data_IF_396844565307
#
_entry.id   IF_396844565307
#
_cell.length_a   1.000
_cell.length_b   1.000
_cell.length_c   1.000
_cell.angle_alpha   90.00
_cell.angle_beta   90.00
_cell.angle_gamma   90.00
#
_symmetry.space_group_name_H-M   'P 1'
#
loop_
_entity.id
_entity.type
_entity.pdbx_description
1 polymer ?
#
# COMPACT_ATOMS: atom_id res chain seq x y z
N UNK A 1 -5.98 -23.17 31.02
CA UNK A 1 -4.69 -22.50 29.88
C UNK A 1 -5.44 -21.22 29.76
N UNK A 2 -4.52 -20.00 29.83
CA UNK A 2 -4.74 -18.64 29.21
C UNK A 2 -4.79 -18.54 28.15
N UNK A 3 -5.84 -18.13 27.63
CA UNK A 3 -5.95 -17.85 26.28
C UNK A 3 -5.47 -16.17 25.87
N UNK A 4 -4.31 -16.52 24.96
CA UNK A 4 -2.74 -15.46 24.42
C UNK A 4 -4.32 -13.87 24.67
N UNK A 5 -3.84 -12.56 25.05
CA UNK A 5 -4.55 -11.46 25.18
C UNK A 5 -4.91 -11.13 23.60
N UNK A 6 -5.82 -11.43 23.19
CA UNK A 6 -6.40 -10.49 21.98
C UNK A 6 -6.24 -8.87 21.91
N UNK A 7 -5.35 -8.19 21.72
CA UNK A 7 -5.42 -6.69 21.49
C UNK A 7 -6.37 -6.84 20.47
N UNK A 8 -7.64 -5.92 21.14
CA UNK A 8 -8.71 -5.88 20.55
C UNK A 8 -8.33 -4.27 19.93
N UNK A 9 -8.63 -3.71 18.82
CA UNK A 9 -8.84 -2.89 18.62
C UNK A 9 -10.15 -2.17 17.13
N UNK A 10 -10.96 -1.32 18.02
CA UNK A 10 -12.31 -1.15 17.51
C UNK A 10 -12.53 -0.93 16.39
N UNK A 11 -13.08 -1.63 15.32
CA UNK A 11 -12.93 -1.68 13.75
C UNK A 11 -11.87 -2.36 12.91
N UNK A 12 -10.88 -3.00 13.52
CA UNK A 12 -9.87 -3.79 13.01
C UNK A 12 -10.37 -5.22 12.23
N UNK A 13 -9.93 -5.68 10.97
CA UNK A 13 -9.81 -6.61 10.09
C UNK A 13 -10.24 -7.84 10.41
N UNK A 14 -9.65 -8.02 11.62
CA UNK A 14 -9.94 -9.30 12.18
C UNK A 14 -11.40 -9.65 12.75
N UNK A 15 -12.09 -8.65 12.99
CA UNK A 15 -13.46 -8.65 13.34
C UNK A 15 -14.78 -9.30 12.32
N UNK A 16 -14.20 -8.63 11.50
CA UNK A 16 -15.06 -9.35 10.39
C UNK A 16 -14.79 -11.12 10.14
N UNK A 17 -13.38 -11.33 10.17
CA UNK A 17 -13.32 -13.07 9.97
C UNK A 17 -13.74 -13.67 11.16
N UNK A 18 -13.44 -13.11 12.34
CA UNK A 18 -14.02 -13.97 13.63
C UNK A 18 -15.70 -14.20 13.70
N UNK A 19 -16.06 -12.46 12.98
CA UNK A 19 -17.96 -12.93 13.06
C UNK A 19 -17.93 -13.98 12.11
N UNK A 20 -17.88 -14.01 10.79
CA UNK A 20 -17.81 -14.85 9.55
C UNK A 20 -17.81 -16.26 10.28
N UNK A 21 -16.41 -16.81 11.17
CA UNK A 21 -16.19 -17.74 11.38
C UNK A 21 -17.62 -18.35 12.59
N UNK A 22 -17.77 -17.24 13.52
CA UNK A 22 -19.02 -17.27 14.82
C UNK A 22 -20.26 -17.64 13.86
N UNK A 23 -20.89 -17.11 12.63
CA UNK A 23 -21.37 -17.09 11.69
C UNK A 23 -22.63 -15.84 12.22
N UNK A 24 -21.87 -15.20 12.46
CA UNK A 24 -22.59 -13.45 12.88
C UNK A 24 -22.95 -12.90 11.38
N UNK A 25 -23.72 -12.04 11.67
CA UNK A 25 -23.68 -10.90 10.77
C UNK A 25 -21.92 -10.11 10.42
N UNK A 26 -22.18 -10.32 9.24
CA UNK A 26 -20.08 -9.82 9.33
C UNK A 26 -20.19 -8.23 9.43
N UNK A 27 -21.63 -7.88 8.92
CA UNK A 27 -21.02 -6.22 8.04
C UNK A 27 -22.25 -5.84 9.68
N UNK A 28 -22.12 -4.79 10.01
CA UNK A 28 -23.35 -4.22 11.29
C UNK A 28 -24.22 -3.56 10.27
N UNK A 29 -23.68 -3.03 9.40
CA UNK A 29 -24.36 -1.50 8.27
C UNK A 29 -24.32 -2.24 6.65
N UNK A 30 -25.13 -1.98 6.59
CA UNK A 30 -25.27 -1.87 4.69
C UNK A 30 -23.76 -0.92 4.32
N UNK A 31 -23.58 0.18 4.61
CA UNK A 31 -22.52 1.21 5.03
C UNK A 31 -21.04 0.48 4.87
N UNK A 32 -21.18 -0.20 6.07
CA UNK A 32 -20.14 -1.25 6.30
C UNK A 32 -19.54 -2.01 5.13
N UNK A 33 -20.44 -2.46 5.04
CA UNK A 33 -20.45 -3.69 3.85
C UNK A 33 -19.96 -2.91 2.23
N UNK A 34 -20.66 -1.92 2.02
CA UNK A 34 -20.73 -0.91 1.07
C UNK A 34 -18.67 -0.41 0.89
N UNK A 35 -18.56 0.14 2.21
CA UNK A 35 -16.89 0.45 2.30
C UNK A 35 -16.34 -0.82 2.05
N UNK A 36 -16.21 -2.22 2.71
CA UNK A 36 -15.75 -3.18 2.15
C UNK A 36 -15.49 -3.77 0.84
N UNK A 37 -16.65 -3.56 0.04
CA UNK A 37 -16.65 -4.40 -0.92
C UNK A 37 -15.53 -2.94 -1.98
N UNK A 38 -16.23 -1.82 -1.86
CA UNK A 38 -15.23 -0.97 -2.87
C UNK A 38 -13.68 -1.00 -2.09
N UNK A 39 -13.11 -1.31 -1.47
CA UNK A 39 -11.61 -1.56 -0.70
C UNK A 39 -11.58 -2.55 -1.44
N UNK A 40 -11.98 -3.69 -1.59
CA UNK A 40 -12.04 -4.84 -2.39
C UNK A 40 -11.43 -4.65 -4.03
N UNK A 41 -13.03 -4.29 -4.67
CA UNK A 41 -12.53 -3.73 -5.77
C UNK A 41 -11.59 -2.34 -6.46
N UNK A 42 -11.24 -1.52 -5.20
CA UNK A 42 -10.45 -0.76 -5.48
C UNK A 42 -8.51 -1.63 -5.60
N UNK A 43 -8.17 -2.97 -4.97
CA UNK A 43 -7.41 -3.49 -4.66
C UNK A 43 -7.28 -4.57 -5.76
N UNK A 44 -8.62 -5.35 -6.13
CA UNK A 44 -8.79 -6.40 -6.96
C UNK A 44 -9.33 -6.27 -8.66
N UNK A 45 -8.34 -6.63 -9.73
CA UNK A 45 -9.20 -6.33 -10.77
C UNK A 45 -9.58 -7.19 -11.39
N UNK A 46 -10.46 -7.20 -12.51
CA UNK A 46 -11.78 -8.27 -12.88
C UNK A 46 -11.32 -9.01 -13.66
N UNK A 47 -10.02 -9.35 -13.91
CA UNK A 47 -8.78 -10.71 -13.94
C UNK A 47 -8.75 -11.61 -12.87
N UNK A 48 -9.21 -11.24 -11.30
CA UNK A 48 -8.59 -11.56 -10.51
C UNK A 48 -7.29 -11.21 -9.53
N UNK A 49 -6.28 -10.22 -10.35
CA UNK A 49 -5.36 -10.12 -10.14
C UNK A 49 -5.65 -8.96 -8.91
N UNK A 50 -4.22 -9.15 -7.98
CA UNK A 50 -4.24 -8.31 -6.77
C UNK A 50 -3.07 -7.10 -6.35
N UNK A 51 -3.40 -6.22 -6.66
CA UNK A 51 -2.64 -4.87 -6.39
C UNK A 51 -2.56 -4.56 -4.72
N UNK A 52 -1.47 -3.66 -4.10
CA UNK A 52 -1.40 -3.44 -3.20
C UNK A 52 -2.30 -2.13 -3.01
N UNK A 53 -2.54 -1.03 -3.77
CA UNK A 53 -3.78 0.15 -3.60
C UNK A 53 -3.97 0.12 -5.46
N UNK A 54 -4.90 0.87 -5.77
CA UNK A 54 -5.51 0.69 -7.40
C UNK A 54 -4.87 2.09 -7.78
N UNK A 55 -3.43 2.48 -7.39
CA UNK A 55 -2.70 3.49 -8.48
C UNK A 55 -1.46 2.37 -8.84
N UNK A 56 -1.90 1.09 -8.71
CA UNK A 56 -0.63 0.23 -8.78
C UNK A 56 -1.22 -0.54 -10.00
N UNK A 57 -2.53 -0.44 -10.26
CA UNK A 57 -2.68 -0.84 -11.57
C UNK A 57 -2.49 -0.55 -12.71
N UNK A 58 -1.79 1.18 -12.09
CA UNK A 58 -1.42 1.74 -13.92
C UNK A 58 -0.13 1.94 -13.87
N UNK A 59 0.63 1.04 -13.52
CA UNK A 59 1.93 0.68 -13.10
C UNK A 59 2.23 -1.09 -13.82
N UNK A 60 3.19 -0.95 -15.24
CA UNK A 60 3.74 -2.47 -15.48
C UNK A 60 4.49 -3.16 -14.18
N UNK A 61 4.07 -4.21 -13.79
CA UNK A 61 4.68 -4.15 -12.73
C UNK A 61 5.72 -5.50 -12.88
N UNK A 62 5.79 -5.98 -14.25
CA UNK A 62 6.32 -7.06 -14.38
C UNK A 62 8.18 -6.88 -13.84
N UNK A 63 7.86 -6.23 -14.99
CA UNK A 63 9.19 -5.68 -14.99
C UNK A 63 10.34 -5.02 -13.67
N UNK A 64 9.20 -4.63 -12.42
CA UNK A 64 9.81 -3.90 -11.15
C UNK A 64 10.12 -4.95 -10.18
N UNK A 65 8.94 -6.09 -10.11
CA UNK A 65 9.07 -6.86 -8.81
C UNK A 65 8.95 -8.50 -9.32
N UNK A 66 9.39 -8.17 -10.69
CA UNK A 66 9.42 -9.65 -10.83
C UNK A 66 8.03 -10.55 -11.51
N UNK A 67 8.45 -11.33 -11.77
CA UNK A 67 7.38 -12.36 -12.07
C UNK A 67 6.14 -12.35 -11.66
N UNK A 68 4.81 -12.25 -12.42
CA UNK A 68 3.53 -12.27 -11.82
C UNK A 68 3.01 -13.17 -11.00
N UNK A 69 3.57 -14.03 -10.46
CA UNK A 69 3.41 -15.56 -9.18
C UNK A 69 2.80 -14.99 -8.23
N UNK A 70 2.19 -15.94 -7.87
CA UNK A 70 1.24 -15.49 -6.63
C UNK A 70 0.29 -14.27 -6.34
N UNK A 71 -0.12 -13.68 -7.73
CA UNK A 71 -0.82 -11.87 -7.70
C UNK A 71 -2.03 -12.37 -8.09
N UNK A 72 -2.24 -13.54 -8.55
CA UNK A 72 -4.03 -14.11 -8.71
C UNK A 72 -4.72 -14.51 -8.44
N UNK A 73 -6.12 -14.47 -7.84
CA UNK A 73 -7.19 -15.66 -6.71
C UNK A 73 -7.76 -16.59 -7.60
N UNK A 74 -7.71 -16.29 -9.40
CA UNK A 74 -7.52 -17.51 -10.55
C UNK A 74 -7.42 -18.85 -10.05
N UNK A 75 -6.29 -18.73 -9.89
CA UNK A 75 -5.21 -19.69 -9.59
C UNK A 75 -4.52 -20.20 -7.90
N UNK A 76 -4.88 -19.03 -6.87
CA UNK A 76 -4.43 -19.51 -5.38
C UNK A 76 -5.39 -18.54 -4.63
N UNK A 77 -5.80 -18.78 -3.31
CA UNK A 77 -6.50 -18.05 -1.98
C UNK A 77 -5.50 -16.96 -1.78
N UNK A 78 -6.38 -16.22 -1.17
CA UNK A 78 -5.85 -14.63 -1.21
C UNK A 78 -4.18 -14.92 0.06
N UNK A 79 -4.59 -16.06 0.95
CA UNK A 79 -3.26 -15.95 2.05
C UNK A 79 -2.46 -16.61 1.07
N UNK A 80 -2.26 -17.52 0.32
CA UNK A 80 -1.39 -17.72 -0.84
C UNK A 80 -0.56 -16.53 -1.03
N UNK A 81 -1.54 -15.92 -1.58
CA UNK A 81 -1.25 -14.34 -2.67
C UNK A 81 -0.28 -13.33 -1.68
N UNK A 82 -1.46 -13.18 -0.87
CA UNK A 82 -0.54 -12.14 0.46
C UNK A 82 0.85 -12.81 0.76
N UNK A 83 1.14 -13.88 0.94
CA UNK A 83 2.61 -14.47 1.38
C UNK A 83 3.46 -14.63 0.39
N UNK A 84 3.39 -15.39 -0.59
CA UNK A 84 4.27 -15.79 -1.40
C UNK A 84 4.34 -14.76 -2.76
N UNK A 85 3.56 -13.95 -3.11
CA UNK A 85 2.92 -12.71 -4.11
C UNK A 85 4.88 -12.45 -4.13
N UNK A 86 5.62 -12.52 -5.18
CA UNK A 86 6.83 -11.48 -5.63
C UNK A 86 6.51 -10.50 -5.31
N UNK A 87 5.64 -9.85 -6.43
CA UNK A 87 5.01 -8.77 -5.89
C UNK A 87 4.65 -7.89 -4.62
N UNK A 88 3.60 -7.93 -4.06
CA UNK A 88 3.90 -8.08 -2.76
C UNK A 88 4.61 -7.83 -1.64
N UNK A 89 5.57 -8.78 -2.00
CA UNK A 89 6.69 -8.85 -0.98
C UNK A 89 7.79 -7.63 -1.30
N UNK A 90 8.16 -7.56 -3.02
CA UNK A 90 8.80 -6.59 -2.82
C UNK A 90 8.17 -5.35 -2.78
N UNK A 91 7.20 -4.62 -2.48
CA UNK A 91 6.72 -4.01 -2.07
C UNK A 91 6.76 -3.64 -0.27
N UNK A 92 6.39 -4.67 0.30
CA UNK A 92 6.56 -4.93 1.82
C UNK A 92 8.16 -4.56 2.17
N UNK A 93 9.24 -5.24 1.34
CA UNK A 93 10.89 -4.74 1.73
C UNK A 93 11.14 -3.56 1.13
N UNK A 94 10.78 -2.43 0.18
CA UNK A 94 10.85 -1.01 -0.56
C UNK A 94 10.24 -0.34 0.88
N UNK A 95 9.23 -0.61 1.33
CA UNK A 95 8.49 -0.04 2.58
C UNK A 95 9.30 -0.24 3.98
N UNK A 96 10.02 -0.53 4.29
CA UNK A 96 10.70 -1.51 5.36
C UNK A 96 12.46 -1.15 4.97
N UNK A 97 12.60 -0.91 3.72
CA UNK A 97 14.08 -0.23 3.16
C UNK A 97 14.14 1.35 3.91
N UNK A 98 15.78 1.39 3.84
CA UNK A 98 16.12 2.77 4.16
C UNK A 98 15.41 3.59 2.98
N UNK A 99 14.73 5.37 3.87
CA UNK A 99 14.52 6.61 3.12
C UNK A 99 16.07 6.97 2.84
N UNK A 100 15.46 7.81 1.69
CA UNK A 100 16.64 8.21 0.92
C UNK A 100 16.21 9.93 0.93
N UNK A 101 17.35 10.68 1.30
CA UNK A 101 17.58 12.21 1.80
C UNK A 101 16.23 12.81 0.14
N UNK A 102 15.65 13.89 0.51
CA UNK A 102 15.59 14.48 2.04
C UNK A 102 14.72 13.54 2.95
N UNK A 103 14.05 12.52 2.48
CA UNK A 103 12.94 12.24 3.78
C UNK A 103 13.29 11.57 4.76
N UNK A 104 14.92 11.13 4.43
CA UNK A 104 16.08 10.62 6.14
C UNK A 104 16.00 11.01 7.09
N UNK A 105 15.94 12.57 6.89
CA UNK A 105 16.39 13.69 7.91
C UNK A 105 14.78 14.44 7.96
N UNK A 106 13.84 14.30 7.80
CA UNK A 106 12.29 15.26 7.66
C UNK A 106 12.11 14.14 8.83
N UNK A 107 11.79 15.60 9.82
CA UNK A 107 10.41 15.83 11.07
C UNK A 107 9.33 15.01 10.56
N UNK A 108 8.34 14.55 9.51
CA UNK A 108 7.19 13.85 9.27
C UNK A 108 7.54 12.92 8.46
N UNK A 109 9.11 12.19 8.60
CA UNK A 109 9.13 10.95 7.92
C UNK A 109 8.27 9.82 8.45
N UNK A 110 7.75 9.91 9.97
CA UNK A 110 7.23 8.92 10.68
C UNK A 110 5.91 8.37 10.21
N UNK A 111 4.77 9.66 10.12
CA UNK A 111 3.95 9.86 9.48
C UNK A 111 3.42 10.07 7.80
N UNK A 112 4.72 10.21 7.26
CA UNK A 112 4.63 10.16 6.09
C UNK A 112 5.49 9.40 4.67
N UNK A 113 6.12 8.33 5.83
CA UNK A 113 7.18 7.70 5.20
C UNK A 113 7.30 7.49 3.62
N UNK A 114 7.73 8.86 3.74
CA UNK A 114 8.25 9.25 2.27
C UNK A 114 7.26 9.57 1.17
N UNK A 115 5.95 9.47 1.23
CA UNK A 115 4.75 9.27 0.52
C UNK A 115 4.30 8.55 0.00
N UNK A 116 3.66 8.88 -1.43
CA UNK A 116 2.99 7.23 -2.36
C UNK A 116 4.41 6.54 -3.22
N UNK A 117 4.47 5.26 -2.75
CA UNK A 117 5.06 4.74 -3.65
C UNK A 117 4.92 4.32 -5.01
N UNK A 118 3.89 4.10 -5.59
CA UNK A 118 3.07 4.53 -6.85
C UNK A 118 3.71 5.52 -7.52
N UNK A 119 3.08 6.88 -7.33
CA UNK A 119 3.65 8.19 -7.36
C UNK A 119 5.35 8.02 -7.75
N UNK A 120 5.86 7.79 -7.58
CA UNK A 120 7.60 7.74 -7.77
C UNK A 120 7.67 6.67 -8.50
N UNK A 121 7.47 5.75 -8.56
CA UNK A 121 7.39 4.43 -9.73
C UNK A 121 6.63 5.11 -10.80
N UNK A 122 5.29 5.54 -10.88
CA UNK A 122 4.73 6.34 -12.57
C UNK A 122 6.03 8.01 -12.45
N UNK A 123 6.50 8.28 -11.72
CA UNK A 123 7.51 9.40 -12.40
C UNK A 123 8.94 9.09 -12.47
N UNK A 124 9.32 7.52 -12.30
CA UNK A 124 10.86 7.81 -12.40
C UNK A 124 10.62 6.51 -13.04
N UNK A 125 9.86 5.69 -13.24
CA UNK A 125 9.58 4.21 -14.01
C UNK A 125 10.77 3.19 -13.70
N UNK A 126 11.16 3.40 -12.18
CA UNK A 126 11.66 2.70 -10.96
C UNK A 126 11.43 2.56 -9.71
N UNK A 127 11.43 2.28 -8.81
CA UNK A 127 11.64 1.50 -7.45
C UNK A 127 12.49 2.29 -6.29
N UNK A 128 12.32 3.21 -5.96
CA UNK A 128 13.04 3.90 -5.15
C UNK A 128 12.47 4.59 -3.81
N UNK A 129 12.56 4.39 -2.77
CA UNK A 129 12.58 5.28 -1.41
C UNK A 129 12.81 6.62 -1.23
N UNK A 130 12.95 7.36 -2.48
CA UNK A 130 13.33 8.90 -2.48
C UNK A 130 11.71 9.68 -2.56
N UNK A 131 11.93 11.51 -2.85
CA UNK A 131 10.91 11.84 -2.18
C UNK A 131 9.49 11.68 -3.00
N UNK A 132 8.09 11.74 -2.52
CA UNK A 132 6.98 11.71 -3.31
C UNK A 132 7.28 13.03 -4.04
N UNK A 133 7.14 13.15 -5.52
CA UNK A 133 6.64 14.23 -6.28
C UNK A 133 5.63 15.29 -5.65
N UNK A 134 4.85 14.96 -4.92
CA UNK A 134 3.28 15.18 -4.59
C UNK A 134 3.83 16.21 -2.83
N UNK A 135 5.60 16.09 -2.25
CA UNK A 135 5.83 16.42 -1.44
C UNK A 135 6.00 17.84 -1.47
N UNK A 136 5.18 18.85 -0.60
CA UNK A 136 4.79 20.49 -0.57
C UNK A 136 6.47 20.75 0.44
N UNK A 137 7.28 20.10 0.92
CA UNK A 137 8.47 20.44 1.29
C UNK A 137 9.47 20.52 -0.22
N UNK A 138 9.25 19.56 -0.87
CA UNK A 138 10.19 19.69 -2.30
C UNK A 138 9.81 20.77 -2.94
N UNK A 139 8.60 21.35 -3.16
CA UNK A 139 7.89 22.21 -3.83
C UNK A 139 8.37 23.63 -3.39
N UNK A 140 8.41 23.71 -1.91
CA UNK A 140 9.01 24.90 -1.17
C UNK A 140 10.40 24.94 -1.87
N UNK A 141 11.14 24.52 -1.54
CA UNK A 141 12.44 24.52 -1.49
C UNK A 141 12.92 24.80 -3.30
N UNK A 142 12.42 24.14 -4.47
CA UNK A 142 12.70 24.15 -5.72
C UNK A 142 12.18 25.57 -5.85
N UNK A 143 10.88 26.26 -5.59
CA UNK A 143 10.35 27.77 -5.46
C UNK A 143 11.58 28.84 -4.60
N UNK A 144 12.61 28.57 -3.61
CA UNK A 144 12.90 28.94 -3.15
C UNK A 144 14.50 28.97 -4.12
N UNK A 145 15.08 27.88 -4.88
CA UNK A 145 16.07 27.92 -5.57
C UNK A 145 15.50 28.69 -6.78
N UNK A 146 14.35 28.30 -7.51
CA UNK A 146 14.01 29.26 -8.95
C UNK A 146 14.54 30.72 -8.46
N UNK A 147 14.01 31.60 -7.49
CA UNK A 147 13.78 32.83 -7.14
C UNK A 147 15.65 33.61 -6.54
N UNK A 148 16.46 32.38 -5.91
CA UNK A 148 17.99 32.78 -6.03
C UNK A 148 18.70 32.29 -7.36
N UNK A 149 18.16 32.19 -8.45
CA UNK A 149 18.75 31.73 -9.80
C UNK A 149 18.18 33.07 -10.31
N UNK A 150 17.33 33.90 -10.15
CA UNK A 150 17.10 35.30 -11.08
C UNK A 150 17.03 36.34 -10.35
N UNK A 151 17.90 36.27 -9.32
CA UNK A 151 18.84 37.31 -8.55
C UNK A 151 20.20 37.30 -8.88
#
# INVERSE_FOLDING_TARGET
>A
MTRPLRITYPGAFYHITSRGNERKQIFKSLADKEKFLFYLESAIAPDLRIYPCDAFKQIAVDDIFGADEFSSLQNHDLEVCWKKSKYLNGVRELLEGEFKSPCRTCEKLDNCRSGCLAQKIIKNGHCENSVDPSCLLLKEMEIVREKNVRN
#
